data_IF_474186738027
#
_entry.id   IF_474186738027
#
_cell.length_a   1.000
_cell.length_b   1.000
_cell.length_c   1.000
_cell.angle_alpha   90.00
_cell.angle_beta   90.00
_cell.angle_gamma   90.00
#
_symmetry.space_group_name_H-M   'P 1'
#
loop_
_entity.id
_entity.type
_entity.pdbx_description
1 polymer ?
#
# COMPACT_ATOMS: atom_id res chain seq x y z
N UNK A 1 3.99 -0.60 26.27
CA UNK A 1 3.74 0.35 25.60
C UNK A 1 4.05 1.65 26.01
N UNK A 2 4.84 2.15 27.17
CA UNK A 2 5.31 3.49 27.91
C UNK A 2 6.40 3.94 27.08
N UNK A 3 7.24 3.05 26.96
CA UNK A 3 8.72 4.18 25.82
C UNK A 3 7.58 4.53 24.56
N UNK A 4 7.14 4.04 23.88
CA UNK A 4 6.47 4.55 22.56
C UNK A 4 5.87 5.94 22.73
N UNK A 5 4.96 6.13 23.90
CA UNK A 5 4.64 7.67 24.82
C UNK A 5 5.47 8.79 24.52
N UNK A 6 6.94 8.32 25.09
CA UNK A 6 7.60 9.45 25.11
C UNK A 6 8.16 9.40 23.45
N UNK A 7 8.11 9.13 22.29
CA UNK A 7 8.63 9.92 21.24
C UNK A 7 8.67 10.93 20.95
N UNK A 8 9.32 11.97 20.74
CA UNK A 8 8.94 13.01 19.95
C UNK A 8 8.24 13.05 19.02
N UNK A 9 7.29 13.40 19.03
CA UNK A 9 6.16 14.19 17.00
C UNK A 9 6.64 15.42 16.59
N UNK A 10 6.33 14.89 15.71
CA UNK A 10 6.38 16.50 14.90
C UNK A 10 5.18 17.39 14.93
N UNK A 11 4.99 18.52 15.76
CA UNK A 11 4.36 19.19 15.99
C UNK A 11 4.18 19.54 14.67
N UNK A 12 4.31 19.90 13.60
CA UNK A 12 4.16 20.33 12.38
C UNK A 12 2.80 19.19 11.65
N UNK A 13 3.35 17.89 11.72
CA UNK A 13 2.14 17.31 11.24
C UNK A 13 0.93 16.87 12.05
N UNK A 14 0.51 17.52 13.16
CA UNK A 14 -0.28 17.16 14.71
C UNK A 14 -1.68 18.63 13.59
N UNK A 15 -1.59 18.79 12.07
CA UNK A 15 -2.20 19.51 11.51
C UNK A 15 -3.76 18.43 11.05
N UNK A 16 -4.91 19.69 10.93
CA UNK A 16 -5.93 18.81 10.34
C UNK A 16 -5.66 18.24 8.79
N UNK A 17 -4.74 19.26 8.02
CA UNK A 17 -4.20 19.04 6.46
C UNK A 17 -3.58 17.69 6.70
N UNK A 18 -2.45 17.38 7.60
CA UNK A 18 -1.73 16.28 7.61
C UNK A 18 -2.41 14.86 7.95
N UNK A 19 -3.46 15.07 8.93
CA UNK A 19 -4.14 14.15 9.00
C UNK A 19 -4.99 13.61 8.10
N UNK A 20 -5.93 14.91 7.16
CA UNK A 20 -6.78 14.29 5.90
C UNK A 20 -5.58 13.71 4.67
N UNK A 21 -4.10 13.92 4.76
CA UNK A 21 -3.47 13.57 3.88
C UNK A 21 -2.85 12.22 3.95
N UNK A 22 -2.61 12.32 5.23
CA UNK A 22 -2.37 10.45 5.75
C UNK A 22 -3.39 9.33 5.49
N UNK A 23 -5.09 9.79 5.86
CA UNK A 23 -5.83 9.52 5.57
C UNK A 23 -6.16 9.05 4.10
N UNK A 24 -5.66 10.04 2.96
CA UNK A 24 -6.08 9.76 1.76
C UNK A 24 -4.65 9.10 1.26
N UNK A 25 -3.70 8.77 2.02
CA UNK A 25 -2.42 8.28 1.52
C UNK A 25 -3.10 6.93 1.88
N UNK A 26 -3.79 6.65 3.31
CA UNK A 26 -4.32 5.00 3.23
C UNK A 26 -5.62 4.51 2.77
N UNK A 27 -5.71 5.36 2.46
CA UNK A 27 -7.33 5.06 1.04
C UNK A 27 -6.68 4.90 -0.18
N UNK A 28 -5.87 5.50 -0.83
CA UNK A 28 -5.54 4.78 -2.11
C UNK A 28 -4.64 4.05 -1.87
N UNK A 29 -3.81 3.60 -0.80
CA UNK A 29 -2.78 2.55 -0.44
C UNK A 29 -3.87 0.95 -0.51
N UNK A 30 -4.71 1.25 0.20
CA UNK A 30 -5.44 0.40 0.35
C UNK A 30 -6.26 0.11 -1.03
N UNK A 31 -6.76 0.59 -1.66
CA UNK A 31 -7.52 0.60 -2.84
C UNK A 31 -6.43 -0.23 -4.38
N UNK A 32 -5.18 0.28 -4.00
CA UNK A 32 -4.14 -0.27 -4.97
C UNK A 32 -3.36 -1.36 -4.97
N UNK A 33 -3.28 -2.14 -3.04
CA UNK A 33 -3.18 -3.04 -2.89
C UNK A 33 -4.70 -4.26 -3.38
N UNK A 34 -5.38 -4.06 -2.55
CA UNK A 34 -6.68 -4.51 -2.75
C UNK A 34 -6.74 -5.03 -4.59
N UNK A 35 -7.22 -4.15 -5.38
CA UNK A 35 -7.29 -4.37 -6.81
C UNK A 35 -6.31 -4.97 -7.15
N UNK A 36 -4.59 -4.95 -6.97
CA UNK A 36 -4.12 -5.52 -7.58
C UNK A 36 -4.26 -7.25 -7.11
N UNK A 37 -4.26 -7.09 -5.51
CA UNK A 37 -4.62 -8.51 -5.23
C UNK A 37 -5.95 -9.24 -5.83
N UNK A 38 -6.64 -8.82 -6.57
CA UNK A 38 -7.98 -9.03 -6.96
C UNK A 38 -7.62 -9.63 -8.54
N UNK A 39 -6.63 -8.58 -9.12
CA UNK A 39 -6.37 -9.05 -10.51
C UNK A 39 -5.39 -9.97 -10.48
N UNK A 40 -4.38 -10.72 -9.51
CA UNK A 40 -3.26 -11.71 -9.70
C UNK A 40 -4.29 -12.75 -8.92
N UNK A 41 -5.14 -12.54 -7.86
CA UNK A 41 -5.29 -13.40 -7.01
C UNK A 41 -4.61 -14.05 -6.05
N UNK A 42 -4.69 -14.94 -5.36
CA UNK A 42 -3.86 -15.72 -4.34
C UNK A 42 -2.39 -16.22 -4.64
N UNK A 43 -2.84 -17.61 -5.78
CA UNK A 43 -1.72 -18.14 -6.69
C UNK A 43 -0.85 -17.35 -6.90
N UNK A 44 -1.32 -16.35 -7.89
CA UNK A 44 -0.26 -15.25 -8.58
C UNK A 44 0.27 -14.37 -7.46
N UNK A 45 -0.20 -13.69 -6.30
CA UNK A 45 0.35 -13.17 -5.43
C UNK A 45 1.69 -13.69 -4.79
N UNK A 46 1.10 -15.19 -4.19
CA UNK A 46 2.11 -15.39 -3.00
C UNK A 46 2.74 -17.03 -3.27
N UNK A 47 1.99 -17.70 -4.82
CA UNK A 47 2.58 -18.60 -5.12
C UNK A 47 3.40 -18.32 -6.80
N UNK A 48 3.32 -17.27 -7.17
CA UNK A 48 4.02 -17.15 -8.48
C UNK A 48 5.42 -17.35 -8.26
N UNK A 49 6.29 -16.43 -7.07
CA UNK A 49 7.68 -16.48 -7.20
C UNK A 49 8.30 -17.43 -6.15
N UNK A 50 7.16 -18.26 -5.54
CA UNK A 50 7.53 -19.14 -4.54
C UNK A 50 7.56 -20.28 -5.64
N UNK A 51 6.39 -21.18 -6.08
CA UNK A 51 6.38 -22.28 -7.24
C UNK A 51 6.81 -22.08 -8.17
N UNK A 52 6.66 -20.86 -8.80
CA UNK A 52 7.11 -20.67 -10.25
C UNK A 52 5.55 -20.75 -11.01
N UNK A 53 4.56 -20.61 -10.16
CA UNK A 53 3.28 -20.89 -11.02
C UNK A 53 3.40 -19.34 -11.36
N UNK A 54 3.61 -19.16 -12.86
CA UNK A 54 3.31 -17.75 -13.71
C UNK A 54 2.09 -17.73 -13.85
N UNK A 55 1.35 -16.64 -13.94
CA UNK A 55 0.40 -16.54 -15.23
C UNK A 55 0.71 -16.32 -16.85
N UNK A 56 0.02 -17.39 -16.84
CA UNK A 56 -0.14 -17.51 -18.98
C UNK A 56 0.67 -16.10 -19.46
N UNK A 57 -0.27 -15.03 -19.01
CA UNK A 57 -0.06 -13.74 -19.40
C UNK A 57 -0.33 -12.61 -18.49
N UNK A 58 0.51 -11.44 -18.89
CA UNK A 58 0.91 -10.09 -17.47
C UNK A 58 -0.81 -9.58 -17.79
N UNK A 59 -0.89 -9.22 -16.65
CA UNK A 59 -2.28 -8.63 -16.29
C UNK A 59 -2.19 -7.47 -16.77
N UNK A 60 -3.21 -6.83 -17.41
CA UNK A 60 -3.33 -5.00 -17.98
C UNK A 60 -4.09 -4.64 -17.71
N UNK A 61 -5.74 -5.20 -16.86
CA UNK A 61 -6.24 -4.50 -16.30
C UNK A 61 -5.86 -3.37 -15.04
N UNK A 62 -6.68 -2.42 -14.99
CA UNK A 62 -6.31 -1.94 -13.86
C UNK A 62 -6.22 -2.78 -12.40
N UNK A 63 -5.59 -2.43 -11.99
CA UNK A 63 -4.47 -1.15 -11.64
C UNK A 63 -3.20 -1.08 -12.46
N UNK A 64 -3.04 -2.33 -13.13
CA UNK A 64 -1.90 -2.47 -13.63
C UNK A 64 -1.24 -1.92 -14.89
N UNK A 65 -2.82 -1.45 -15.64
CA UNK A 65 -2.97 0.18 -16.38
C UNK A 65 -1.93 0.57 -16.41
N UNK A 66 -1.62 1.49 -15.05
CA UNK A 66 -1.33 2.79 -14.95
C UNK A 66 0.15 2.73 -14.55
N UNK A 67 0.72 1.76 -13.24
CA UNK A 67 1.87 1.88 -13.04
C UNK A 67 2.30 0.23 -12.79
N UNK A 68 3.58 -0.25 -13.13
CA UNK A 68 4.43 -1.42 -12.39
C UNK A 68 4.39 -1.90 -11.17
N UNK A 69 4.15 -2.50 -10.20
CA UNK A 69 4.69 -3.05 -8.65
C UNK A 69 3.68 -2.25 -8.01
N UNK A 70 2.50 -2.59 -8.22
CA UNK A 70 1.64 -1.45 -7.54
C UNK A 70 1.21 -2.55 -5.90
N UNK A 71 1.47 -3.28 -5.88
CA UNK A 71 1.42 -3.86 -4.28
C UNK A 71 2.56 -3.28 -3.75
N UNK A 72 3.35 -3.19 -4.15
CA UNK A 72 4.80 -2.11 -3.44
C UNK A 72 4.02 -0.63 -3.14
N UNK A 73 3.74 0.24 -4.19
CA UNK A 73 3.72 1.50 -4.29
C UNK A 73 2.55 1.53 -3.34
N UNK A 74 1.52 0.80 -2.94
CA UNK A 74 0.32 0.65 -2.45
C UNK A 74 0.53 0.34 -0.76
N UNK A 75 1.73 -0.62 -0.61
CA UNK A 75 2.32 -0.26 0.84
C UNK A 75 2.85 0.82 1.08
N UNK A 76 3.84 1.63 -0.14
CA UNK A 76 4.83 2.63 0.52
C UNK A 76 4.02 3.52 1.22
N UNK A 77 2.47 3.82 0.19
CA UNK A 77 1.32 4.68 0.63
C UNK A 77 0.56 4.24 1.59
N UNK A 78 0.61 3.40 2.21
CA UNK A 78 0.03 3.04 3.59
C UNK A 78 0.59 3.20 5.02
N UNK A 79 2.13 2.98 4.40
CA UNK A 79 3.44 2.97 5.75
C UNK A 79 3.60 4.34 6.02
N UNK A 80 3.58 5.23 4.66
CA UNK A 80 3.47 6.69 4.82
C UNK A 80 2.10 7.28 5.16
N UNK A 81 1.26 6.67 5.09
CA UNK A 81 0.17 7.35 5.96
C UNK A 81 -0.26 7.44 7.30
N UNK A 82 0.28 5.85 7.71
CA UNK A 82 0.37 5.62 9.19
C UNK A 82 1.47 6.33 9.53
N UNK A 83 2.25 6.99 9.00
CA UNK A 83 3.95 7.70 9.48
C UNK A 83 3.04 9.22 9.63
N UNK A 84 2.41 9.61 8.69
CA UNK A 84 1.60 11.43 8.68
C UNK A 84 0.98 10.69 9.80
N UNK A 85 -0.12 10.50 9.97
CA UNK A 85 -1.15 9.79 11.11
C UNK A 85 -0.30 10.08 12.75
#
# INVERSE_FOLDING_TARGET
>A
MQAMMSQPKMESLDTPAARCLGLALLGVGVVLVLSSFFALGFTGTFLGDYFGILKEARVTVFPFSVLDNLMYWGSTANYLGWAVL
#
